data_IF_451996439378
#
_entry.id   IF_451996439378
#
_cell.length_a   1.000
_cell.length_b   1.000
_cell.length_c   1.000
_cell.angle_alpha   90.00
_cell.angle_beta   90.00
_cell.angle_gamma   90.00
#
_symmetry.space_group_name_H-M   'P 1'
#
loop_
_entity.id
_entity.type
_entity.pdbx_description
1 polymer ?
#
# COMPACT_ATOMS: atom_id res chain seq x y z
N UNK A 1 41.40 9.41 -2.86
CA UNK A 1 40.27 10.10 -2.23
C UNK A 1 38.93 9.77 -2.66
N UNK A 2 38.38 8.83 -1.89
CA UNK A 2 37.29 8.25 -2.21
C UNK A 2 36.12 9.04 -2.26
N UNK A 3 35.38 9.25 -3.32
CA UNK A 3 34.56 10.31 -3.71
C UNK A 3 33.10 9.95 -2.97
N UNK A 4 32.38 10.87 -2.29
CA UNK A 4 31.19 10.46 -1.48
C UNK A 4 30.01 10.38 -2.83
N UNK A 5 29.61 11.24 -3.49
CA UNK A 5 28.59 11.33 -4.62
C UNK A 5 29.48 10.26 -5.40
N UNK A 6 28.77 9.03 -5.99
CA UNK A 6 29.04 7.90 -7.01
C UNK A 6 29.46 8.61 -7.93
N UNK A 7 29.24 9.38 -8.94
CA UNK A 7 29.59 10.07 -10.48
C UNK A 7 29.54 11.60 -10.17
N UNK A 8 30.02 11.88 -11.77
CA UNK A 8 30.23 13.59 -11.57
C UNK A 8 29.19 13.80 -12.64
N UNK A 9 29.36 12.84 -13.48
CA UNK A 9 29.35 12.88 -15.49
C UNK A 9 27.54 12.13 -15.45
N UNK A 10 27.02 11.81 -14.14
CA UNK A 10 25.87 11.64 -14.30
C UNK A 10 25.41 10.50 -15.29
N UNK A 11 26.23 8.59 -15.24
CA UNK A 11 26.13 7.97 -15.52
C UNK A 11 25.04 7.18 -14.31
N UNK A 12 24.97 7.38 -13.24
CA UNK A 12 24.15 6.98 -12.21
C UNK A 12 23.16 7.65 -12.16
N UNK A 13 22.49 8.69 -12.61
CA UNK A 13 20.90 9.11 -13.32
C UNK A 13 20.58 8.89 -14.39
N UNK A 14 21.08 8.23 -15.72
CA UNK A 14 21.56 7.72 -16.84
C UNK A 14 20.87 6.29 -16.46
N UNK A 15 21.18 5.37 -15.91
CA UNK A 15 20.75 4.01 -14.83
C UNK A 15 19.68 3.72 -14.86
N UNK A 16 19.56 4.83 -13.64
CA UNK A 16 17.98 4.94 -13.16
C UNK A 16 17.03 5.57 -13.92
N UNK A 17 17.06 6.17 -14.95
CA UNK A 17 16.13 6.65 -15.43
C UNK A 17 15.99 5.56 -16.82
N UNK A 18 17.00 5.13 -17.25
CA UNK A 18 17.03 3.41 -18.60
C UNK A 18 15.99 2.46 -17.94
N UNK A 19 16.40 2.30 -16.02
CA UNK A 19 15.44 0.92 -15.26
C UNK A 19 14.21 1.71 -15.21
N UNK A 20 13.36 3.10 -15.75
CA UNK A 20 11.81 3.42 -15.34
C UNK A 20 11.27 2.83 -16.82
N UNK A 21 9.98 2.28 -16.72
CA UNK A 21 9.36 2.19 -17.40
C UNK A 21 8.17 3.57 -17.22
N UNK A 22 8.63 4.21 -17.99
CA UNK A 22 8.02 5.64 -18.23
C UNK A 22 6.81 5.50 -19.81
N UNK A 23 5.19 6.20 -19.10
CA UNK A 23 3.87 6.46 -20.01
C UNK A 23 4.70 7.41 -20.86
N UNK A 24 5.23 8.45 -20.62
CA UNK A 24 5.46 9.83 -21.29
C UNK A 24 7.02 9.96 -21.39
N UNK A 25 7.23 10.27 -22.54
CA UNK A 25 8.33 10.88 -23.48
C UNK A 25 9.48 11.99 -22.48
N UNK A 26 8.30 12.77 -22.03
CA UNK A 26 8.79 13.90 -21.46
C UNK A 26 8.91 13.45 -19.87
N UNK A 27 8.78 12.73 -19.28
CA UNK A 27 8.72 12.31 -17.97
C UNK A 27 10.17 11.93 -17.58
N UNK A 28 11.16 11.19 -18.81
CA UNK A 28 12.45 10.80 -18.47
C UNK A 28 13.43 12.18 -18.38
N UNK A 29 12.79 13.50 -19.30
CA UNK A 29 13.55 14.56 -19.49
C UNK A 29 13.44 15.59 -18.37
N UNK A 30 12.25 15.68 -17.52
CA UNK A 30 12.22 16.32 -16.25
C UNK A 30 12.89 15.86 -14.94
N UNK A 31 12.76 14.33 -15.16
CA UNK A 31 13.16 13.21 -13.86
C UNK A 31 15.05 13.65 -14.18
N UNK A 32 15.36 13.67 -15.32
CA UNK A 32 16.78 13.76 -15.42
C UNK A 32 17.43 15.25 -14.59
N UNK A 33 16.28 16.21 -15.32
CA UNK A 33 16.78 17.81 -14.84
C UNK A 33 16.40 18.08 -13.52
N UNK A 34 15.87 17.21 -12.76
CA UNK A 34 15.73 17.27 -11.26
C UNK A 34 16.83 16.80 -10.82
N UNK A 35 17.03 15.60 -10.76
CA UNK A 35 18.34 15.20 -10.90
C UNK A 35 19.57 15.28 -10.91
N UNK A 36 19.58 15.78 -11.67
CA UNK A 36 21.19 15.93 -11.84
C UNK A 36 21.41 18.10 -11.25
N UNK A 37 20.09 18.42 -10.97
CA UNK A 37 20.09 19.98 -10.30
C UNK A 37 20.44 19.27 -8.78
N UNK A 38 19.61 18.31 -8.05
CA UNK A 38 19.94 17.97 -7.09
C UNK A 38 21.48 17.54 -6.64
N UNK A 39 22.41 16.71 -7.54
CA UNK A 39 23.37 16.16 -7.74
C UNK A 39 24.41 17.50 -7.64
N UNK A 40 23.87 18.23 -8.60
CA UNK A 40 25.31 20.21 -8.57
C UNK A 40 24.92 20.67 -7.26
N UNK A 41 23.62 20.54 -6.88
CA UNK A 41 23.69 21.12 -5.17
C UNK A 41 24.69 20.39 -4.22
N UNK A 42 24.37 18.80 -4.39
CA UNK A 42 25.39 18.42 -3.32
C UNK A 42 27.00 18.05 -3.79
N UNK A 43 27.26 18.45 -4.51
CA UNK A 43 28.28 18.66 -5.14
C UNK A 43 29.01 19.78 -5.09
N UNK A 44 28.35 20.75 -4.84
CA UNK A 44 28.62 21.90 -4.49
C UNK A 44 28.87 22.55 -3.17
N UNK A 45 28.25 21.80 -2.11
CA UNK A 45 28.31 21.75 -0.71
C UNK A 45 29.12 20.57 -0.06
N UNK A 46 29.83 19.68 -1.13
CA UNK A 46 30.54 18.62 -0.55
C UNK A 46 31.73 19.34 -0.53
N UNK A 47 32.04 19.65 1.17
CA UNK A 47 33.55 19.30 1.71
C UNK A 47 34.13 18.08 2.36
N UNK A 48 33.81 17.10 1.48
CA UNK A 48 34.09 16.05 1.78
C UNK A 48 33.10 14.99 3.24
N UNK A 49 31.43 15.70 3.40
CA UNK A 49 31.16 14.88 4.45
C UNK A 49 30.27 13.74 3.50
N UNK A 50 29.93 13.34 4.09
CA UNK A 50 28.84 11.85 3.79
C UNK A 50 27.44 12.71 3.25
N UNK A 51 27.04 12.10 2.62
CA UNK A 51 25.35 12.73 2.22
C UNK A 51 25.01 12.38 3.57
N UNK A 52 24.69 13.82 4.33
CA UNK A 52 23.38 13.74 5.25
C UNK A 52 22.25 14.38 5.29
N UNK A 53 21.94 14.47 6.62
CA UNK A 53 20.13 14.86 6.53
C UNK A 53 20.01 16.59 6.44
N UNK A 54 21.25 17.27 6.99
CA UNK A 54 21.15 18.16 6.92
C UNK A 54 21.22 19.13 5.20
N UNK A 55 22.46 18.11 4.74
CA UNK A 55 22.02 18.37 3.08
C UNK A 55 21.06 18.13 2.63
N UNK A 56 20.05 17.22 2.69
CA UNK A 56 18.73 17.36 2.39
C UNK A 56 17.82 18.20 2.84
N UNK A 57 17.70 18.88 4.10
CA UNK A 57 17.16 19.50 4.86
C UNK A 57 17.37 21.16 3.91
N UNK A 58 18.55 21.14 3.80
CA UNK A 58 18.95 22.56 3.12
C UNK A 58 18.96 22.75 1.83
N UNK A 59 18.65 21.07 1.13
CA UNK A 59 18.14 21.17 -0.88
C UNK A 59 16.68 21.53 -0.70
N UNK A 60 16.14 20.87 0.53
CA UNK A 60 14.47 20.93 0.53
C UNK A 60 14.07 22.71 0.97
N UNK A 61 14.88 23.31 1.63
CA UNK A 61 14.34 25.02 2.14
C UNK A 61 14.99 25.44 0.50
N UNK A 62 16.14 25.77 -0.47
CA UNK A 62 16.14 26.54 -0.99
C UNK A 62 15.06 26.29 -2.23
N UNK A 63 14.58 24.72 -2.82
CA UNK A 63 13.15 24.58 -3.68
C UNK A 63 12.09 25.13 -3.20
N UNK A 64 12.17 25.39 -1.96
CA UNK A 64 10.59 25.37 -1.38
C UNK A 64 10.43 27.08 -2.18
N UNK A 65 11.74 28.30 -1.70
CA UNK A 65 11.83 29.06 -2.43
C UNK A 65 11.06 29.13 -4.27
N UNK A 66 11.73 28.20 -4.65
CA UNK A 66 11.67 27.96 -6.15
C UNK A 66 10.10 27.71 -6.50
N UNK A 67 9.45 26.07 -5.63
CA UNK A 67 8.38 25.85 -6.49
C UNK A 67 7.80 25.57 -5.06
N UNK A 68 6.47 25.88 -5.84
CA UNK A 68 4.86 25.14 -4.74
C UNK A 68 5.06 24.05 -4.03
N UNK A 69 4.58 23.89 -2.88
CA UNK A 69 4.99 22.81 -1.76
C UNK A 69 5.14 21.22 -2.64
N UNK A 70 3.63 21.37 -3.55
CA UNK A 70 3.09 20.30 -3.55
C UNK A 70 4.43 19.15 -4.80
N UNK A 71 4.90 20.32 -5.73
CA UNK A 71 5.97 20.10 -6.67
C UNK A 71 7.11 19.50 -5.92
N UNK A 72 7.45 20.34 -4.60
CA UNK A 72 8.45 20.25 -3.94
C UNK A 72 8.45 18.42 -3.32
N UNK A 73 7.21 17.87 -2.96
CA UNK A 73 7.15 16.72 -2.62
C UNK A 73 7.36 15.84 -3.30
N UNK A 74 6.39 15.92 -4.78
CA UNK A 74 6.77 14.89 -5.93
C UNK A 74 8.28 14.78 -5.98
N UNK A 75 9.46 15.99 -6.21
CA UNK A 75 10.42 15.97 -6.72
C UNK A 75 11.25 14.87 -5.64
N UNK A 76 10.91 15.60 -4.44
CA UNK A 76 11.50 14.72 -2.92
C UNK A 76 11.58 13.38 -3.34
N UNK A 77 10.10 13.04 -3.71
CA UNK A 77 9.84 11.44 -3.39
C UNK A 77 10.51 10.96 -4.97
N UNK A 78 11.15 11.57 -5.86
CA UNK A 78 12.08 11.22 -6.99
C UNK A 78 13.18 10.89 -6.44
N UNK A 79 13.89 11.99 -5.80
CA UNK A 79 15.23 11.72 -5.09
C UNK A 79 15.11 10.80 -4.34
N UNK A 80 13.85 10.45 -3.63
CA UNK A 80 14.86 9.30 -1.96
C UNK A 80 14.47 8.21 -3.03
N UNK A 81 13.78 7.79 -4.21
CA UNK A 81 13.96 6.65 -5.16
C UNK A 81 15.34 6.17 -5.69
N UNK A 82 16.06 8.05 -6.08
CA UNK A 82 16.97 7.41 -6.63
C UNK A 82 18.39 7.45 -5.28
N UNK A 83 18.05 8.12 -4.59
CA UNK A 83 19.16 7.43 -3.16
C UNK A 83 18.74 6.41 -2.45
N UNK A 84 17.50 5.24 -2.85
CA UNK A 84 17.35 3.79 -2.78
C UNK A 84 17.76 3.05 -3.91
N UNK A 85 18.17 3.81 -5.24
CA UNK A 85 18.42 3.03 -6.31
C UNK A 85 20.00 3.05 -6.14
N UNK A 86 20.53 3.85 -5.56
CA UNK A 86 21.87 4.21 -5.35
C UNK A 86 22.86 3.36 -4.33
N UNK A 87 21.83 3.44 -3.27
CA UNK A 87 22.08 2.50 -1.74
C UNK A 87 21.84 1.15 -2.15
N UNK A 88 21.20 0.41 -3.00
CA UNK A 88 21.26 -1.01 -3.38
C UNK A 88 22.43 -0.66 -4.57
N UNK A 89 22.57 -0.02 -5.32
CA UNK A 89 24.04 -0.52 -5.86
C UNK A 89 25.14 -0.03 -5.16
N UNK A 90 25.14 -0.31 -4.01
CA UNK A 90 26.17 0.00 -3.16
C UNK A 90 27.49 1.49 -3.50
N UNK A 91 26.82 2.47 -4.39
CA UNK A 91 26.90 3.84 -4.84
C UNK A 91 27.40 4.60 -3.56
N UNK A 92 26.22 4.92 -2.50
CA UNK A 92 26.33 5.61 -1.70
C UNK A 92 26.27 4.80 -0.29
N UNK A 93 26.80 4.87 1.03
CA UNK A 93 26.71 4.01 2.32
C UNK A 93 25.40 3.61 2.84
N UNK A 94 24.28 5.15 2.44
CA UNK A 94 23.13 5.00 3.24
C UNK A 94 22.17 6.00 2.00
N UNK A 95 21.14 5.63 2.35
CA UNK A 95 19.93 6.94 2.09
C UNK A 95 20.05 7.51 3.59
N UNK A 96 19.87 8.79 3.44
CA UNK A 96 19.10 9.63 4.56
C UNK A 96 17.83 9.53 4.60
N UNK A 97 17.35 9.46 3.74
CA UNK A 97 15.55 9.56 3.54
C UNK A 97 15.19 8.72 3.69
N UNK A 98 15.81 6.91 3.49
CA UNK A 98 14.86 5.90 4.08
C UNK A 98 15.58 6.04 5.52
N UNK A 99 16.99 5.87 6.07
CA UNK A 99 17.16 6.04 7.88
C UNK A 99 15.59 6.32 8.02
N UNK A 100 15.23 7.80 8.06
CA UNK A 100 15.00 9.02 8.66
C UNK A 100 13.11 8.03 8.69
N UNK A 101 12.75 7.68 7.79
CA UNK A 101 11.45 6.85 6.93
C UNK A 101 11.52 5.38 8.05
N UNK A 102 12.65 4.77 8.08
CA UNK A 102 13.21 3.76 8.91
C UNK A 102 12.86 4.09 10.66
N UNK A 103 13.49 4.94 10.96
CA UNK A 103 13.63 6.04 12.29
C UNK A 103 12.58 6.10 13.22
N UNK A 104 11.53 6.66 11.87
CA UNK A 104 9.99 7.29 12.26
C UNK A 104 8.76 6.66 12.06
N UNK A 105 8.98 5.34 11.43
CA UNK A 105 8.03 4.54 11.17
C UNK A 105 7.07 4.54 10.16
N UNK A 106 7.85 5.53 9.16
CA UNK A 106 6.90 6.18 7.90
C UNK A 106 7.30 5.71 6.48
N UNK A 107 6.19 5.22 5.94
CA UNK A 107 5.66 4.45 4.75
C UNK A 107 6.27 5.24 3.57
N UNK A 108 6.06 6.50 3.68
CA UNK A 108 6.48 7.36 2.44
C UNK A 108 7.48 8.62 3.07
N UNK A 109 8.01 9.29 1.97
CA UNK A 109 8.94 10.36 2.13
C UNK A 109 7.85 11.28 2.58
N UNK A 110 7.35 11.93 2.15
CA UNK A 110 6.22 12.93 2.48
C UNK A 110 6.05 13.72 3.79
N UNK A 111 5.37 13.09 4.83
CA UNK A 111 5.64 13.21 6.27
C UNK A 111 7.36 13.55 6.65
N UNK A 112 8.19 13.18 6.03
CA UNK A 112 9.31 13.35 6.80
C UNK A 112 9.91 14.61 6.07
N UNK A 113 9.50 15.06 4.37
CA UNK A 113 9.72 15.99 4.28
C UNK A 113 9.12 17.32 4.86
N UNK A 114 7.75 17.22 5.01
CA UNK A 114 6.83 17.76 5.68
C UNK A 114 7.92 18.45 6.91
N UNK A 115 8.34 17.64 8.05
CA UNK A 115 8.84 17.68 8.96
C UNK A 115 10.04 18.21 8.87
N UNK A 116 10.83 17.91 7.86
CA UNK A 116 12.03 18.81 7.55
C UNK A 116 11.64 20.35 7.11
N UNK A 117 10.81 20.51 6.70
CA UNK A 117 10.65 22.30 6.24
C UNK A 117 9.76 22.75 7.28
N UNK A 118 9.52 22.13 8.17
CA UNK A 118 9.05 22.95 9.81
C UNK A 118 10.14 23.64 9.93
N UNK A 119 9.75 24.86 10.53
CA UNK A 119 10.41 25.77 11.67
C UNK A 119 11.00 24.82 12.48
N UNK A 120 10.49 24.06 13.21
CA UNK A 120 11.59 23.30 14.41
C UNK A 120 11.45 21.59 13.98
N UNK A 121 12.28 21.58 12.81
CA UNK A 121 12.49 20.10 12.36
C UNK A 121 12.53 18.75 13.17
N UNK A 122 13.04 19.17 13.99
CA UNK A 122 13.06 18.11 15.36
C UNK A 122 11.80 17.79 16.25
N UNK A 123 11.06 18.37 16.33
CA UNK A 123 9.72 18.18 17.10
C UNK A 123 9.08 17.54 15.82
N UNK A 124 9.16 18.40 14.87
CA UNK A 124 8.22 17.57 14.10
C UNK A 124 8.64 16.36 13.55
N UNK A 125 10.11 16.10 13.18
CA UNK A 125 9.79 14.57 12.90
C UNK A 125 9.60 13.97 14.25
N UNK A 126 9.91 14.28 15.49
CA UNK A 126 9.84 13.08 16.93
C UNK A 126 7.50 13.40 16.86
N UNK A 127 7.20 14.10 16.63
CA UNK A 127 5.88 14.03 16.43
C UNK A 127 5.27 12.57 15.46
N UNK A 128 6.42 12.36 14.70
CA UNK A 128 6.41 11.12 13.44
C UNK A 128 6.39 9.81 14.54
N UNK A 129 6.85 9.96 15.30
CA UNK A 129 6.97 8.88 16.38
C UNK A 129 6.10 7.89 16.10
N UNK A 130 6.17 6.73 15.34
CA UNK A 130 4.77 5.38 15.77
C UNK A 130 4.53 5.35 17.73
N UNK A 131 3.60 5.82 17.83
CA UNK A 131 3.13 5.56 18.86
C UNK A 131 3.11 3.61 19.80
N UNK A 132 3.94 3.65 20.67
CA UNK A 132 3.82 2.31 21.25
C UNK A 132 2.31 1.48 21.00
N UNK A 133 2.67 0.48 20.98
CA UNK A 133 1.03 -0.51 20.70
C UNK A 133 0.67 -0.87 22.13
N UNK A 134 -0.80 -0.41 23.16
CA UNK A 134 -1.60 -0.58 23.99
C UNK A 134 -0.81 0.30 24.89
N UNK A 135 -0.24 1.58 24.44
CA UNK A 135 0.22 2.20 25.52
C UNK A 135 -0.26 3.45 26.31
N UNK A 136 -1.49 3.32 26.11
CA UNK A 136 -2.35 4.22 26.70
C UNK A 136 -2.69 3.72 28.20
N UNK A 137 -3.20 4.21 29.18
CA UNK A 137 -3.68 3.91 30.86
C UNK A 137 -4.35 2.64 30.36
N UNK A 138 -5.34 2.65 29.04
CA UNK A 138 -6.18 1.30 28.91
C UNK A 138 -5.86 0.14 28.17
N UNK A 139 -4.43 0.56 27.84
CA UNK A 139 -3.13 -0.05 26.69
C UNK A 139 -2.91 -1.99 27.63
N UNK A 140 -3.18 -2.24 28.80
CA UNK A 140 -2.81 -3.39 29.09
C UNK A 140 -4.34 -4.13 29.43
N UNK A 141 -5.04 -3.66 29.55
CA UNK A 141 -6.41 -4.16 29.60
C UNK A 141 -6.61 -4.68 28.46
N UNK A 142 -6.60 -3.66 27.06
CA UNK A 142 -6.96 -4.53 25.72
C UNK A 142 -6.09 -5.52 25.19
N UNK A 143 -4.17 -5.26 25.33
CA UNK A 143 -3.68 -6.06 25.35
C UNK A 143 -4.22 -7.55 25.95
N UNK A 144 -3.94 -7.46 27.52
CA UNK A 144 -4.79 -8.70 28.02
C UNK A 144 -5.44 -9.64 27.30
N UNK A 145 -6.48 -8.74 27.40
CA UNK A 145 -7.77 -9.24 26.62
C UNK A 145 -7.57 -9.90 25.11
N UNK A 146 -7.08 -9.05 24.33
CA UNK A 146 -6.78 -10.00 22.89
C UNK A 146 -5.73 -10.77 23.07
N UNK A 147 -4.94 -10.95 23.90
CA UNK A 147 -3.93 -12.39 23.88
C UNK A 147 -4.26 -13.41 24.13
N UNK A 148 -5.43 -13.03 25.46
CA UNK A 148 -6.35 -14.14 25.87
C UNK A 148 -7.78 -14.42 24.76
N UNK A 149 -8.50 -13.79 24.11
CA UNK A 149 -8.75 -14.25 22.89
C UNK A 149 -8.02 -15.19 21.55
N UNK A 150 -6.47 -14.83 21.40
CA UNK A 150 -5.74 -15.35 20.63
C UNK A 150 -5.26 -16.72 20.97
N UNK A 151 -5.54 -16.92 22.54
CA UNK A 151 -4.82 -17.88 23.01
C UNK A 151 -5.78 -19.39 23.30
N UNK A 152 -7.48 -18.63 23.03
CA UNK A 152 -8.14 -19.23 23.13
C UNK A 152 -8.62 -20.06 21.51
N UNK A 153 -7.34 -19.77 20.86
CA UNK A 153 -7.87 -20.39 19.20
C UNK A 153 -8.49 -19.13 18.70
N UNK A 154 -8.92 -18.01 18.61
CA UNK A 154 -9.67 -16.85 17.88
C UNK A 154 -8.53 -16.11 17.35
N UNK A 155 -8.83 -16.01 15.98
CA UNK A 155 -8.00 -14.77 15.13
C UNK A 155 -7.98 -13.57 16.08
N UNK A 156 -9.31 -12.82 16.45
CA UNK A 156 -9.36 -11.21 17.01
C UNK A 156 -8.94 -10.53 16.20
N UNK A 157 -9.12 -10.41 14.68
CA UNK A 157 -7.88 -9.28 14.02
C UNK A 157 -8.52 -8.03 14.34
N UNK A 158 -10.28 -7.97 14.25
CA UNK A 158 -11.23 -7.14 13.77
C UNK A 158 -11.49 -6.17 15.08
N UNK A 159 -11.24 -7.09 15.95
CA UNK A 159 -11.45 -6.31 17.75
C UNK A 159 -10.28 -5.65 18.30
N UNK A 160 -9.08 -6.74 18.21
CA UNK A 160 -7.69 -6.25 18.41
C UNK A 160 -6.50 -4.64 17.83
N UNK A 161 -7.61 -4.74 16.62
CA UNK A 161 -7.23 -3.08 15.39
C UNK A 161 -8.29 -2.52 15.93
N UNK A 162 -9.32 -2.55 16.14
CA UNK A 162 -10.29 -1.84 17.39
C UNK A 162 -9.70 -0.99 18.35
N UNK A 163 -9.28 -2.19 19.29
CA UNK A 163 -8.78 -1.72 20.03
C UNK A 163 -7.44 -0.80 20.15
N UNK A 164 -6.57 -1.25 19.23
CA UNK A 164 -5.16 -0.02 18.77
C UNK A 164 -5.75 1.16 18.28
N UNK A 165 -6.59 1.33 17.47
CA UNK A 165 -7.07 2.46 17.00
C UNK A 165 -7.83 3.56 18.43
N UNK A 166 -8.56 2.75 19.25
CA UNK A 166 -8.89 3.43 20.29
C UNK A 166 -7.43 3.98 21.14
N UNK A 167 -6.56 3.34 21.45
CA UNK A 167 -5.15 2.74 22.34
C UNK A 167 -4.85 3.99 21.69
N UNK A 168 -4.29 4.42 20.59
CA UNK A 168 -4.12 5.80 19.87
C UNK A 168 -4.67 6.67 20.27
N UNK A 169 -5.71 6.57 20.41
CA UNK A 169 -6.48 8.25 20.21
C UNK A 169 -6.07 8.73 21.83
N UNK A 170 -6.34 8.04 22.88
CA UNK A 170 -6.19 7.95 24.15
C UNK A 170 -4.79 8.13 24.50
N UNK A 171 -3.73 7.70 24.18
CA UNK A 171 -2.39 8.34 24.01
C UNK A 171 -2.37 10.00 23.59
N UNK A 172 -2.76 10.33 22.33
CA UNK A 172 -2.69 11.50 22.15
C UNK A 172 -3.82 12.42 22.89
N UNK A 173 -4.96 11.91 23.86
CA UNK A 173 -5.12 12.65 24.91
C UNK A 173 -5.45 12.25 26.57
N UNK A 174 -4.37 12.75 26.31
CA UNK A 174 -3.57 12.11 27.98
C UNK A 174 -4.89 13.06 28.98
N UNK A 175 -5.12 14.08 29.35
CA UNK A 175 -6.55 14.91 29.74
C UNK A 175 -7.41 13.90 30.33
N UNK A 176 -8.05 12.81 29.44
CA UNK A 176 -8.36 11.68 29.52
C UNK A 176 -8.16 10.48 30.48
N UNK A 177 -7.05 10.84 30.65
CA UNK A 177 -7.11 9.45 31.63
C UNK A 177 -7.61 10.11 33.35
N UNK A 178 -8.21 8.76 33.54
CA UNK A 178 -8.84 9.05 35.10
C UNK A 178 -10.34 9.15 34.55
N UNK A 179 -10.73 9.49 33.76
CA UNK A 179 -12.30 9.70 32.88
C UNK A 179 -12.65 8.41 33.18
N UNK A 180 -14.22 8.21 33.42
CA UNK A 180 -14.63 7.33 33.04
C UNK A 180 -15.24 6.29 31.64
N UNK A 181 -15.55 4.70 31.51
CA UNK A 181 -15.28 4.90 30.70
C UNK A 181 -16.57 5.35 29.38
N UNK A 182 -17.67 5.77 30.19
CA UNK A 182 -18.83 6.46 29.24
C UNK A 182 -18.48 7.57 28.75
N UNK A 183 -17.58 8.10 29.15
CA UNK A 183 -17.14 9.81 28.61
C UNK A 183 -16.20 9.67 27.88
N UNK A 184 -15.04 8.10 27.98
CA UNK A 184 -14.07 8.22 26.88
C UNK A 184 -15.00 7.71 25.38
N UNK A 185 -15.58 6.65 25.77
CA UNK A 185 -16.40 6.34 24.03
C UNK A 185 -17.29 7.29 24.10
N UNK A 186 -17.78 8.86 24.74
CA UNK A 186 -18.38 9.66 24.44
C UNK A 186 -18.01 10.84 23.57
N UNK A 187 -16.35 11.24 24.27
CA UNK A 187 -14.91 11.97 23.14
C UNK A 187 -14.71 11.33 22.06
N UNK A 188 -14.69 9.87 21.94
CA UNK A 188 -13.74 9.26 21.22
C UNK A 188 -15.20 8.85 19.64
N UNK A 189 -16.12 8.89 20.15
CA UNK A 189 -17.51 8.60 19.25
C UNK A 189 -17.74 10.89 18.89
N UNK A 190 -17.30 11.59 19.31
CA UNK A 190 -17.75 12.96 18.56
C UNK A 190 -16.43 13.21 17.40
N UNK A 191 -15.16 12.81 17.31
CA UNK A 191 -13.78 12.69 17.16
C UNK A 191 -14.69 12.50 15.32
N UNK A 192 -15.88 11.68 15.07
CA UNK A 192 -16.30 12.00 13.08
C UNK A 192 -17.86 11.75 13.62
N UNK A 193 -18.37 12.93 13.47
CA UNK A 193 -20.10 12.43 13.48
C UNK A 193 -20.51 11.78 12.13
N UNK A 194 -19.83 10.29 11.97
CA UNK A 194 -20.64 9.97 10.99
C UNK A 194 -21.19 8.26 12.24
N UNK A 195 -22.47 7.80 11.73
CA UNK A 195 -22.92 6.67 11.47
C UNK A 195 -21.97 5.68 11.73
N UNK A 196 -21.17 5.41 10.29
CA UNK A 196 -20.11 4.75 10.98
C UNK A 196 -19.48 4.33 11.78
N UNK A 197 -19.06 5.64 12.18
CA UNK A 197 -17.75 6.03 13.19
C UNK A 197 -18.46 5.76 14.93
N UNK A 198 -19.68 6.50 14.95
CA UNK A 198 -20.70 5.38 15.96
C UNK A 198 -21.11 4.66 16.32
N UNK A 199 -21.38 3.48 15.38
CA UNK A 199 -21.58 1.83 15.24
C UNK A 199 -20.12 1.48 15.52
N UNK A 200 -18.48 2.00 15.05
CA UNK A 200 -17.82 1.66 15.72
C UNK A 200 -17.26 1.96 17.50
N UNK A 201 -17.70 3.00 17.86
CA UNK A 201 -17.89 3.40 19.28
C UNK A 201 -18.54 2.39 19.96
N UNK A 202 -19.46 2.05 19.25
CA UNK A 202 -20.83 0.99 20.38
C UNK A 202 -20.35 -0.44 20.56
N UNK A 203 -19.59 -0.71 19.43
CA UNK A 203 -18.49 -2.48 19.01
C UNK A 203 -17.40 -1.96 20.39
N UNK A 204 -16.79 -0.99 19.66
CA UNK A 204 -15.62 -0.75 21.22
C UNK A 204 -16.20 -0.76 22.62
N UNK A 205 -17.01 -0.23 22.85
CA UNK A 205 -17.98 -0.38 24.21
C UNK A 205 -18.08 -1.26 24.65
N UNK A 206 -18.74 -2.18 23.67
CA UNK A 206 -18.87 -3.98 24.04
C UNK A 206 -17.83 -4.46 24.30
N UNK A 207 -17.08 -4.23 23.20
CA UNK A 207 -15.76 -5.38 23.49
C UNK A 207 -14.87 -4.66 24.45
N UNK A 208 -14.67 -3.91 25.43
CA UNK A 208 -14.71 -3.33 26.75
C UNK A 208 -15.15 -3.75 27.20
N UNK A 209 -16.40 -3.37 27.85
CA UNK A 209 -17.58 -4.29 28.41
C UNK A 209 -17.03 -5.83 28.32
N UNK A 210 -17.01 -6.32 28.25
CA UNK A 210 -16.57 -7.90 27.84
C UNK A 210 -15.06 -8.08 28.01
N UNK A 211 -14.34 -7.23 28.10
CA UNK A 211 -12.69 -7.41 28.75
C UNK A 211 -12.72 -7.14 30.01
N UNK A 212 -13.84 -6.30 30.33
CA UNK A 212 -13.69 -5.62 32.01
C UNK A 212 -14.56 -6.85 32.83
N UNK A 213 -16.03 -7.27 32.47
CA UNK A 213 -16.36 -8.63 32.94
C UNK A 213 -15.54 -9.28 33.28
N UNK A 214 -14.69 -9.96 32.94
CA UNK A 214 -13.73 -10.36 33.18
C UNK A 214 -13.40 -10.45 35.23
N UNK A 215 -13.02 -9.43 35.14
CA UNK A 215 -12.60 -8.80 36.43
C UNK A 215 -13.66 -8.20 37.22
N UNK A 216 -14.96 -7.59 36.90
CA UNK A 216 -16.22 -7.10 37.27
C UNK A 216 -17.60 -7.75 36.59
N UNK A 217 -17.72 -8.79 37.03
CA UNK A 217 -18.90 -9.59 36.21
C UNK A 217 -20.30 -9.05 36.34
N UNK A 218 -20.02 -7.95 36.91
CA UNK A 218 -21.27 -6.95 37.14
C UNK A 218 -21.61 -5.86 36.28
N UNK A 219 -20.32 -5.72 35.73
CA UNK A 219 -20.45 -4.55 34.41
C UNK A 219 -21.97 -4.64 33.27
N UNK A 220 -22.92 -3.47 33.00
CA UNK A 220 -23.51 -4.27 32.10
C UNK A 220 -22.85 -4.18 31.03
N UNK A 221 -23.62 -5.30 30.04
CA UNK A 221 -23.29 -5.49 28.33
C UNK A 221 -24.39 -4.08 27.56
N UNK A 222 -23.18 -3.08 27.08
CA UNK A 222 -24.26 -1.90 26.35
C UNK A 222 -24.95 -2.66 25.07
N UNK A 223 -26.18 -2.40 25.10
CA UNK A 223 -27.04 -2.91 24.09
C UNK A 223 -26.95 -2.11 22.72
N UNK A 224 -26.83 -3.07 21.72
CA UNK A 224 -26.35 -2.06 20.41
C UNK A 224 -27.90 -1.50 19.68
N UNK A 225 -27.55 0.03 19.23
CA UNK A 225 -28.54 0.65 18.88
C UNK A 225 -29.07 0.24 17.59
N UNK A 226 -30.35 0.01 17.35
CA UNK A 226 -31.35 -0.68 16.68
C UNK A 226 -31.33 -0.01 15.62
N UNK A 227 -31.46 1.89 15.92
CA UNK A 227 -31.95 2.61 14.94
C UNK A 227 -30.42 2.81 14.22
N UNK A 228 -29.56 3.04 15.10
CA UNK A 228 -28.26 2.90 13.90
C UNK A 228 -27.77 1.86 13.19
N UNK A 229 -28.08 0.50 13.38
CA UNK A 229 -27.91 -0.80 13.06
C UNK A 229 -28.59 -0.62 11.56
N UNK A 230 -29.79 -0.36 11.82
CA UNK A 230 -31.16 -0.12 10.53
C UNK A 230 -30.58 0.97 9.65
N UNK A 231 -30.14 1.82 10.40
CA UNK A 231 -29.37 2.88 9.26
C UNK A 231 -28.37 2.64 8.01
N UNK A 232 -27.20 2.28 9.19
CA UNK A 232 -26.26 1.96 8.21
C UNK A 232 -26.72 0.61 7.23
N UNK A 233 -27.57 -0.45 7.56
CA UNK A 233 -28.12 -1.00 6.75
C UNK A 233 -28.56 -0.46 5.44
N UNK A 234 -29.70 0.84 5.36
CA UNK A 234 -29.78 1.38 4.46
C UNK A 234 -28.97 1.89 3.59
N UNK A 235 -27.95 2.34 4.04
CA UNK A 235 -26.69 3.11 3.98
C UNK A 235 -25.78 2.04 3.05
N UNK A 236 -25.64 1.01 3.55
CA UNK A 236 -24.50 0.11 2.89
C UNK A 236 -25.41 -0.45 1.62
N UNK A 237 -24.61 -0.10 0.29
CA UNK A 237 -24.95 -0.60 -1.22
C UNK A 237 -25.66 -1.99 -1.10
N UNK A 238 -26.49 -2.35 -1.27
CA UNK A 238 -27.13 -4.02 -1.69
C UNK A 238 -25.95 -4.20 -2.86
N UNK A 239 -25.50 -5.53 -2.14
CA UNK A 239 -24.38 -6.10 -3.22
C UNK A 239 -25.25 -6.44 -4.41
N UNK A 240 -24.65 -6.14 -5.57
CA UNK A 240 -25.55 -5.99 -6.65
C UNK A 240 -24.86 -7.72 -7.10
N UNK A 241 -25.53 -8.54 -7.59
CA UNK A 241 -25.50 -9.80 -7.74
C UNK A 241 -25.23 -9.28 -9.51
N UNK A 242 -24.23 -9.96 -9.67
CA UNK A 242 -24.15 -10.05 -11.30
C UNK A 242 -24.87 -11.11 -12.05
N UNK A 243 -25.47 -10.68 -13.43
CA UNK A 243 -25.89 -11.64 -13.94
C UNK A 243 -24.86 -12.45 -15.04
N UNK A 244 -25.19 -13.41 -15.75
CA UNK A 244 -24.31 -13.96 -16.48
C UNK A 244 -23.81 -13.03 -17.67
N UNK A 245 -24.23 -11.89 -18.41
CA UNK A 245 -24.12 -11.48 -19.21
C UNK A 245 -23.13 -10.35 -18.53
N UNK A 246 -23.17 -9.88 -17.53
CA UNK A 246 -22.54 -9.15 -16.88
C UNK A 246 -20.79 -9.70 -16.85
N UNK A 247 -21.14 -11.02 -15.81
CA UNK A 247 -19.94 -11.87 -15.78
C UNK A 247 -19.19 -11.71 -17.47
N UNK A 248 -19.69 -12.15 -18.18
CA UNK A 248 -18.93 -12.62 -19.24
C UNK A 248 -18.14 -10.99 -20.25
N UNK A 249 -19.10 -9.93 -19.33
CA UNK A 249 -18.62 -8.47 -20.03
C UNK A 249 -17.38 -8.19 -19.29
N UNK A 250 -17.69 -8.50 -17.89
CA UNK A 250 -16.32 -8.47 -17.11
C UNK A 250 -15.18 -9.20 -17.39
N UNK A 251 -15.22 -10.22 -17.68
CA UNK A 251 -14.24 -11.46 -18.41
C UNK A 251 -13.90 -11.08 -20.03
N UNK A 252 -14.67 -10.21 -20.51
CA UNK A 252 -13.75 -9.85 -21.73
C UNK A 252 -13.12 -8.42 -21.40
N UNK A 253 -13.64 -7.69 -20.77
CA UNK A 253 -12.46 -6.81 -20.13
C UNK A 253 -11.36 -6.98 -19.60
N UNK A 254 -11.43 -7.73 -19.24
CA UNK A 254 -10.01 -8.71 -18.04
C UNK A 254 -8.97 -8.68 -19.33
N UNK A 255 -9.17 -10.06 -20.24
CA UNK A 255 -8.46 -10.04 -21.52
C UNK A 255 -8.17 -8.66 -22.01
N UNK A 256 -8.65 -7.72 -22.59
CA UNK A 256 -8.43 -6.74 -22.77
C UNK A 256 -7.62 -5.55 -22.10
N UNK A 257 -7.59 -6.09 -20.58
CA UNK A 257 -6.82 -4.85 -20.01
C UNK A 257 -5.89 -3.94 -20.51
N UNK A 258 -5.35 -2.65 -20.56
CA UNK A 258 -4.14 -2.24 -20.85
C UNK A 258 -3.40 -2.59 -20.30
N UNK A 259 -2.04 -3.00 -20.06
CA UNK A 259 -0.99 -3.54 -19.31
C UNK A 259 0.15 -3.16 -19.84
N UNK A 260 0.91 -2.01 -20.62
CA UNK A 260 2.12 -1.75 -21.06
C UNK A 260 3.04 -2.58 -20.52
N UNK A 261 3.14 -2.15 -18.99
CA UNK A 261 4.72 -3.06 -18.16
C UNK A 261 4.42 -4.08 -17.65
N UNK A 262 3.37 -4.90 -17.91
CA UNK A 262 2.94 -6.17 -17.08
C UNK A 262 2.15 -7.37 -18.50
N UNK A 263 2.68 -7.34 -19.64
CA UNK A 263 1.59 -8.29 -20.74
C UNK A 263 1.11 -9.40 -20.20
N UNK A 264 1.60 -10.09 -18.88
CA UNK A 264 0.80 -11.39 -17.94
C UNK A 264 -0.50 -10.77 -17.70
N UNK A 265 -0.43 -9.56 -17.25
CA UNK A 265 -1.65 -8.82 -16.49
C UNK A 265 -2.79 -9.20 -17.31
N UNK A 266 -3.62 -8.93 -18.41
CA UNK A 266 -4.78 -8.98 -18.76
C UNK A 266 -5.05 -10.63 -19.03
N UNK A 267 -4.20 -11.81 -18.44
CA UNK A 267 -4.16 -12.79 -18.88
C UNK A 267 -4.66 -13.74 -17.36
N UNK A 268 -3.46 -13.05 -16.36
CA UNK A 268 -3.86 -13.23 -15.22
C UNK A 268 -5.27 -12.84 -14.38
N UNK A 269 -5.48 -11.30 -14.96
CA UNK A 269 -6.97 -10.76 -14.22
C UNK A 269 -7.98 -11.87 -14.85
N UNK A 270 -8.12 -12.58 -16.06
CA UNK A 270 -9.09 -13.24 -16.64
C UNK A 270 -8.86 -14.67 -15.81
N UNK A 271 -8.45 -14.95 -15.47
CA UNK A 271 -7.82 -16.04 -15.42
C UNK A 271 -8.57 -16.13 -13.50
N UNK A 272 -7.54 -15.12 -12.74
CA UNK A 272 -8.25 -14.65 -11.08
C UNK A 272 -9.97 -14.78 -10.96
N UNK A 273 -10.62 -14.05 -12.14
CA UNK A 273 -11.81 -14.22 -11.93
C UNK A 273 -12.61 -15.17 -13.00
N UNK A 274 -11.83 -16.29 -13.36
CA UNK A 274 -12.02 -17.36 -13.88
C UNK A 274 -12.98 -17.90 -12.75
N UNK A 275 -11.53 -18.34 -11.88
CA UNK A 275 -11.14 -19.17 -10.54
C UNK A 275 -12.37 -18.51 -9.65
N UNK A 276 -12.53 -16.99 -9.55
CA UNK A 276 -13.30 -16.59 -8.49
C UNK A 276 -14.75 -17.41 -8.77
N UNK A 277 -15.25 -17.05 -10.06
CA UNK A 277 -16.36 -17.78 -10.77
C UNK A 277 -16.67 -18.88 -10.37
N UNK A 278 -15.82 -19.75 -11.17
CA UNK A 278 -15.83 -20.95 -11.04
C UNK A 278 -16.01 -21.96 -9.06
N UNK A 279 -15.23 -21.30 -8.75
CA UNK A 279 -14.97 -22.02 -7.21
C UNK A 279 -15.38 -21.19 -6.17
N UNK A 280 -15.62 -20.67 -6.25
CA UNK A 280 -16.25 -19.11 -5.07
C UNK A 280 -15.28 -19.14 -4.28
N UNK A 281 -13.66 -19.00 -5.02
CA UNK A 281 -12.74 -18.65 -3.86
C UNK A 281 -12.71 -16.90 -3.80
N UNK A 282 -12.52 -16.98 -2.62
CA UNK A 282 -12.28 -15.40 -2.02
C UNK A 282 -11.04 -14.85 -2.56
N UNK A 283 -10.96 -13.68 -3.01
CA UNK A 283 -9.61 -13.15 -4.04
C UNK A 283 -8.45 -13.28 -2.71
N UNK A 284 -8.32 -13.32 -1.61
CA UNK A 284 -7.04 -13.87 -0.63
C UNK A 284 -6.81 -15.28 -0.89
N UNK A 285 -7.91 -15.94 -0.96
CA UNK A 285 -7.55 -17.47 -1.36
C UNK A 285 -6.87 -17.18 -2.80
N UNK A 286 -7.03 -16.82 -3.77
CA UNK A 286 -7.17 -16.94 -5.38
C UNK A 286 -5.48 -16.31 -5.75
N UNK A 287 -5.11 -14.97 -4.18
CA UNK A 287 -3.82 -14.71 -4.53
C UNK A 287 -2.80 -15.18 -3.83
N UNK A 288 -3.10 -16.47 -2.57
CA UNK A 288 -2.42 -17.36 -1.96
C UNK A 288 -2.52 -18.61 -2.90
N UNK A 289 -2.58 -18.64 -3.99
CA UNK A 289 -2.51 -20.21 -4.78
C UNK A 289 -0.90 -20.28 -4.78
N UNK A 290 -0.71 -21.11 -4.53
CA UNK A 290 0.75 -21.45 -5.35
C UNK A 290 0.86 -22.56 -6.76
N UNK A 291 2.00 -22.91 -7.30
CA UNK A 291 2.18 -23.34 -8.70
C UNK A 291 1.73 -25.42 -7.94
N UNK A 292 2.08 -25.64 -6.92
CA UNK A 292 2.27 -26.84 -6.43
C UNK A 292 0.60 -27.27 -5.40
N UNK A 293 -0.34 -25.83 -5.74
CA UNK A 293 -2.07 -25.77 -5.43
C UNK A 293 -2.63 -26.70 -6.66
N UNK A 294 -1.75 -26.49 -7.60
CA UNK A 294 -2.70 -26.87 -9.10
C UNK A 294 -2.17 -28.08 -9.60
N UNK A 295 -2.99 -28.75 -10.14
CA UNK A 295 -3.18 -29.93 -10.50
C UNK A 295 -3.50 -30.02 -11.56
N UNK A 296 -3.29 -29.82 -12.80
CA UNK A 296 -4.22 -29.31 -14.14
C UNK A 296 -4.37 -30.97 -15.08
N UNK A 297 -3.34 -32.24 -14.55
CA UNK A 297 -3.97 -33.59 -14.85
C UNK A 297 -4.99 -34.28 -14.62
N UNK A 298 -5.38 -33.53 -13.35
CA UNK A 298 -6.57 -34.23 -12.25
C UNK A 298 -7.69 -32.96 -12.42
N UNK A 299 -7.49 -32.11 -12.65
CA UNK A 299 -8.54 -31.10 -12.98
C UNK A 299 -8.87 -30.72 -11.47
N UNK A 300 -7.84 -30.36 -10.30
CA UNK A 300 -8.09 -30.29 -8.87
C UNK A 300 -7.27 -29.23 -8.77
N UNK A 301 -7.74 -28.24 -7.98
CA UNK A 301 -6.69 -27.01 -7.18
C UNK A 301 -7.16 -27.16 -5.41
N UNK A 302 -6.22 -27.19 -4.83
CA UNK A 302 -5.88 -27.28 -3.15
C UNK A 302 -6.43 -25.99 -2.82
N UNK A 303 -7.22 -25.13 -2.45
CA UNK A 303 -7.14 -24.23 -1.79
C UNK A 303 -6.22 -24.29 -0.31
N UNK A 304 -5.08 -23.45 -0.08
CA UNK A 304 -4.66 -23.32 0.79
C UNK A 304 -4.85 -22.10 1.93
N UNK A 305 -5.79 -22.80 3.14
CA UNK A 305 -6.42 -21.65 4.02
C UNK A 305 -6.12 -20.14 3.68
N UNK A 306 -7.21 -19.34 4.05
CA UNK A 306 -7.97 -18.19 4.65
C UNK A 306 -9.60 -18.31 5.12
N UNK A 307 -9.39 -18.12 6.03
CA UNK A 307 -10.76 -18.39 7.33
C UNK A 307 -11.64 -19.17 7.04
N UNK A 308 -11.84 -20.25 8.13
CA UNK A 308 -13.24 -20.73 8.11
C UNK A 308 -13.63 -21.81 6.58
N UNK A 309 -12.98 -22.75 6.20
CA UNK A 309 -13.62 -23.49 5.75
C UNK A 309 -12.91 -25.02 5.38
N UNK A 310 -12.64 -25.88 5.43
CA UNK A 310 -12.05 -27.25 4.70
C UNK A 310 -12.76 -26.94 3.31
N UNK A 311 -12.86 -26.52 2.20
CA UNK A 311 -13.54 -26.97 0.98
C UNK A 311 -12.68 -27.45 -0.07
N UNK A 312 -12.64 -29.09 -0.43
CA UNK A 312 -12.42 -29.42 -1.52
C UNK A 312 -13.12 -28.92 -2.60
N UNK A 313 -12.58 -28.64 -3.50
CA UNK A 313 -13.02 -27.67 -4.68
C UNK A 313 -12.53 -28.82 -6.17
N UNK A 314 -13.31 -29.69 -6.20
CA UNK A 314 -13.34 -30.62 -7.58
C UNK A 314 -14.42 -29.96 -8.46
N UNK A 315 -13.56 -29.85 -9.85
CA UNK A 315 -13.99 -29.60 -10.81
C UNK A 315 -15.03 -30.25 -11.29
N UNK A 316 -15.89 -30.04 -12.20
CA UNK A 316 -16.96 -31.02 -12.77
C UNK A 316 -16.18 -30.88 -13.97
N UNK A 317 -16.00 -31.59 -14.85
CA UNK A 317 -15.15 -31.92 -16.47
C UNK A 317 -13.50 -31.15 -16.08
N UNK A 318 -12.67 -32.17 -16.67
CA UNK A 318 -11.40 -31.49 -17.40
C UNK A 318 -11.67 -30.58 -18.37
N UNK A 319 -12.40 -30.28 -19.32
CA UNK A 319 -12.42 -29.75 -20.59
C UNK A 319 -12.17 -27.88 -20.29
N UNK A 320 -12.97 -27.65 -19.32
CA UNK A 320 -12.71 -25.96 -19.23
C UNK A 320 -11.37 -25.50 -19.07
N UNK A 321 -10.48 -26.31 -17.52
CA UNK A 321 -9.34 -25.84 -17.64
C UNK A 321 -8.20 -26.33 -18.31
N UNK A 322 -8.69 -27.05 -19.45
CA UNK A 322 -8.17 -27.71 -20.70
C UNK A 322 -8.13 -26.32 -21.47
N UNK A 323 -9.24 -25.87 -21.77
CA UNK A 323 -9.53 -25.08 -23.08
C UNK A 323 -8.85 -23.10 -22.39
N UNK A 324 -9.40 -23.10 -20.76
CA UNK A 324 -8.53 -21.76 -20.42
C UNK A 324 -6.84 -22.04 -20.27
N UNK A 325 -6.21 -23.01 -20.15
CA UNK A 325 -4.71 -23.77 -20.20
C UNK A 325 -4.05 -23.55 -21.70
N UNK A 326 -4.97 -24.50 -22.39
CA UNK A 326 -4.25 -24.85 -23.61
C UNK A 326 -4.49 -23.27 -24.40
N UNK A 327 -5.37 -22.02 -23.79
CA UNK A 327 -5.79 -20.84 -24.79
C UNK A 327 -4.25 -20.06 -24.15
N UNK A 328 -3.78 -20.05 -22.70
CA UNK A 328 -2.37 -19.78 -22.10
C UNK A 328 -1.07 -20.37 -23.35
N UNK A 329 -1.33 -21.62 -23.45
CA UNK A 329 0.18 -21.98 -24.34
C UNK A 329 0.34 -21.93 -25.51
N UNK A 330 -0.94 -21.84 -25.93
CA UNK A 330 -1.05 -21.07 -27.45
C UNK A 330 -0.15 -20.09 -27.84
N UNK A 331 -0.72 -19.04 -26.63
CA UNK A 331 -0.76 -17.77 -27.08
C UNK A 331 0.88 -17.32 -26.31
N UNK A 332 1.46 -18.39 -25.52
CA UNK A 332 2.61 -18.40 -25.05
C UNK A 332 3.64 -18.50 -25.88
N UNK A 333 3.49 -19.42 -26.37
CA UNK A 333 4.13 -20.05 -27.83
C UNK A 333 4.11 -18.94 -29.15
N UNK A 334 3.39 -18.26 -29.70
CA UNK A 334 2.99 -17.13 -30.85
C UNK A 334 3.51 -15.91 -29.87
N UNK A 335 3.62 -15.50 -28.56
CA UNK A 335 4.51 -14.50 -28.14
C UNK A 335 5.92 -14.75 -28.78
N UNK A 336 6.91 -16.07 -28.22
CA UNK A 336 7.78 -16.19 -28.69
C UNK A 336 8.67 -16.54 -29.51
N UNK A 337 8.01 -16.48 -30.56
CA UNK A 337 7.69 -16.90 -31.94
C UNK A 337 8.05 -15.76 -33.24
N UNK A 338 7.73 -14.89 -32.37
CA UNK A 338 7.52 -13.58 -33.58
C UNK A 338 8.94 -13.15 -33.61
N UNK A 339 10.03 -12.67 -34.52
CA UNK A 339 11.15 -12.58 -34.64
C UNK A 339 11.27 -10.87 -34.59
N UNK A 340 12.06 -10.33 -33.90
CA UNK A 340 12.51 -8.97 -33.66
C UNK A 340 12.66 -8.54 -35.39
N UNK A 341 11.59 -7.90 -35.87
CA UNK A 341 11.50 -7.16 -37.24
C UNK A 341 12.47 -5.89 -36.96
N UNK A 342 13.71 -5.62 -37.05
CA UNK A 342 14.44 -4.41 -37.10
C UNK A 342 13.95 -3.52 -38.26
N UNK A 343 13.11 -2.20 -37.52
CA UNK A 343 12.79 -1.35 -38.64
C UNK A 343 14.26 -0.35 -38.54
N UNK A 344 14.94 -1.01 -39.63
CA UNK A 344 15.65 -0.42 -40.64
C UNK A 344 15.27 0.86 -41.88
N UNK A 345 15.30 1.99 -41.96
CA UNK A 345 14.78 2.72 -43.41
C UNK A 345 14.75 4.23 -42.95
N UNK A 346 16.32 4.87 -43.17
CA UNK A 346 16.20 6.06 -43.11
C UNK A 346 15.40 6.37 -44.67
N UNK A 347 14.91 7.50 -44.66
CA UNK A 347 14.88 7.82 -46.13
C UNK A 347 14.35 9.40 -45.97
N UNK A 348 14.66 10.23 -46.58
CA UNK A 348 14.67 12.01 -46.60
C UNK A 348 13.52 12.58 -47.33
N UNK A 349 13.02 13.42 -46.48
CA UNK A 349 12.07 14.55 -47.09
C UNK A 349 11.22 14.16 -48.48
N UNK A 350 10.79 15.25 -49.11
CA UNK A 350 10.64 17.28 -48.43
C UNK A 350 9.44 17.45 -47.71
N UNK A 351 9.04 18.94 -47.46
CA UNK A 351 7.71 19.61 -47.13
C UNK A 351 6.79 19.86 -48.11
N UNK A 352 5.74 19.91 -47.69
CA UNK A 352 4.40 20.79 -48.22
C UNK A 352 3.63 21.19 -46.85
N UNK A 353 3.46 22.91 -46.91
CA UNK A 353 2.62 23.20 -46.41
C UNK A 353 1.11 23.54 -47.25
N UNK A 354 0.27 23.29 -46.19
CA UNK A 354 -0.95 23.89 -46.88
C UNK A 354 -1.65 24.40 -45.36
N UNK A 355 -2.01 25.43 -45.10
CA UNK A 355 -3.22 26.08 -44.19
C UNK A 355 -3.57 25.29 -43.08
#
# INVERSE_FOLDING_TARGET
>A
MKRIWPDADGRCIERFIRGLVTRNATTPIVYRCVLSGFQRFVMQRDRGQLLDQQTIKAWLHERVAQWPFHIVFHRARLVDRFLDFLETEGSIASNPLHELRKRYGQRTTTPIVRALLSFSSETALEALRPLPRFGSFLGPLMLYHVTLMRDMGYRYETPANRFLYFDRYLQKNPHLEGQPLPVLLQEWRAIRPTPEHAWQCQELGRDLARAWRRFEPMIPMPRPDRRLCEQLKQQRRRPHIYTEQEVRHVLETARRYPSPCAPLRPLSLYTMLVLAYCTGLRLGEIVGLNLGDVHLDVGEIFGRRSSLNRGHCRFPTASWLHCATTCMRGDWRAAHSRPRQGFSGISNGPAATLM
#
